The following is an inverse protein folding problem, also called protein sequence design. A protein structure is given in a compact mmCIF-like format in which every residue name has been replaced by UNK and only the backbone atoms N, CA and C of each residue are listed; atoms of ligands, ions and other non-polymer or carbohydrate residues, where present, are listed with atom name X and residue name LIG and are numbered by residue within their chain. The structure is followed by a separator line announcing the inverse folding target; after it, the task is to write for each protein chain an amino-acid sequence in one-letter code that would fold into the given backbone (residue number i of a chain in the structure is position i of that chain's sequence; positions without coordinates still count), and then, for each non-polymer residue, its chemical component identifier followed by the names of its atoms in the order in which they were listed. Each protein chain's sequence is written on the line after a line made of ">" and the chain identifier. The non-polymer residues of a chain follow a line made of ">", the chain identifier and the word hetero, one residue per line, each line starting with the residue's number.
data_IF_670494993801
#
_entry.id   IF_670494993801
#
_cell.length_a   1.000
_cell.length_b   1.000
_cell.length_c   1.000
_cell.angle_alpha   90.00
_cell.angle_beta   90.00
_cell.angle_gamma   90.00
#
_symmetry.space_group_name_H-M   'P 1'
#
loop_
_entity.id
_entity.type
_entity.pdbx_description
1 polymer ?
#
# COMPACT_ATOMS: atom_id res chain seq x y z
N UNK A 1 16.63 16.84 71.24
CA UNK A 1 17.11 17.55 69.82
C UNK A 1 17.10 16.33 68.82
N UNK A 2 18.07 15.52 69.03
CA UNK A 2 18.89 14.27 68.07
C UNK A 2 17.45 13.60 67.38
N UNK A 3 16.13 13.14 68.07
CA UNK A 3 15.13 12.21 67.23
C UNK A 3 14.24 12.97 66.15
N UNK A 4 14.79 14.14 66.28
CA UNK A 4 13.78 15.26 64.87
C UNK A 4 15.07 15.15 63.70
N UNK A 5 16.17 14.93 64.58
CA UNK A 5 17.21 15.52 62.84
C UNK A 5 17.22 13.99 62.30
N UNK A 6 17.31 13.05 62.35
CA UNK A 6 17.40 11.51 61.89
C UNK A 6 15.90 11.68 60.82
N UNK A 7 14.74 11.59 61.32
CA UNK A 7 13.34 11.59 59.86
C UNK A 7 13.76 12.80 59.28
N UNK A 8 14.17 14.30 59.63
CA UNK A 8 14.76 14.92 59.00
C UNK A 8 16.12 14.72 57.37
N UNK A 9 16.45 14.24 57.98
CA UNK A 9 17.83 13.69 56.89
C UNK A 9 17.43 12.83 56.30
N UNK A 10 16.37 12.26 56.63
CA UNK A 10 15.76 11.50 55.64
C UNK A 10 15.05 11.13 54.92
N UNK A 11 13.74 12.53 54.97
CA UNK A 11 13.49 13.09 54.09
C UNK A 11 14.12 13.95 53.14
N UNK A 12 15.28 14.65 53.75
CA UNK A 12 15.97 15.33 53.05
C UNK A 12 16.64 14.39 51.90
N UNK A 13 17.13 13.52 52.37
CA UNK A 13 17.69 12.15 51.49
C UNK A 13 16.69 11.92 50.22
N UNK A 14 15.51 11.51 50.70
CA UNK A 14 14.46 10.75 49.85
C UNK A 14 13.92 12.50 48.85
N UNK A 15 13.59 13.25 48.85
CA UNK A 15 13.53 14.41 48.51
C UNK A 15 14.99 14.54 47.40
N UNK A 16 16.36 14.54 47.96
CA UNK A 16 17.33 14.22 46.55
C UNK A 16 17.53 13.40 45.59
N UNK A 17 16.96 12.33 46.25
CA UNK A 17 16.39 10.98 45.03
C UNK A 17 15.37 11.43 43.86
N UNK A 18 14.53 11.77 44.87
CA UNK A 18 13.51 12.42 43.62
C UNK A 18 13.88 13.72 42.61
N UNK A 19 14.69 14.24 42.97
CA UNK A 19 15.48 15.72 42.04
C UNK A 19 15.98 15.50 41.12
N UNK A 20 16.54 13.84 41.05
CA UNK A 20 17.11 13.70 39.45
C UNK A 20 15.76 12.44 38.65
N UNK A 21 15.70 12.71 37.36
CA UNK A 21 15.07 12.45 36.51
C UNK A 21 15.79 11.74 35.35
N UNK A 22 15.82 10.60 34.97
CA UNK A 22 16.29 10.55 33.47
C UNK A 22 15.17 10.31 32.30
N UNK A 23 15.59 11.39 31.42
CA UNK A 23 14.57 10.99 29.54
C UNK A 23 15.96 10.08 28.88
N UNK A 24 14.94 9.27 28.46
CA UNK A 24 15.25 8.31 27.04
C UNK A 24 15.26 8.73 25.92
N UNK A 25 16.17 8.82 25.25
CA UNK A 25 16.99 9.76 24.00
C UNK A 25 15.69 10.01 23.20
N UNK A 26 14.41 8.98 23.34
CA UNK A 26 13.24 8.69 22.64
C UNK A 26 11.94 9.91 22.91
N UNK A 27 12.50 10.01 24.10
CA UNK A 27 11.58 11.16 25.22
C UNK A 27 12.14 12.42 25.05
N UNK A 28 10.96 13.21 25.54
CA UNK A 28 11.20 14.76 26.04
C UNK A 28 10.35 14.73 27.10
N UNK A 29 10.80 15.38 27.94
CA UNK A 29 10.28 15.95 29.27
C UNK A 29 10.07 17.50 29.01
N UNK A 30 8.66 17.32 29.24
CA UNK A 30 7.45 19.29 29.44
C UNK A 30 7.42 19.18 30.93
N UNK A 31 8.46 20.37 31.23
CA UNK A 31 8.24 20.82 32.85
C UNK A 31 7.17 21.93 32.75
N UNK A 32 6.37 21.26 34.07
CA UNK A 32 5.65 22.43 34.42
C UNK A 32 6.25 23.13 36.05
N UNK A 33 6.34 24.54 35.97
CA UNK A 33 6.56 25.09 37.75
C UNK A 33 5.28 25.42 37.80
N UNK A 34 4.83 25.49 38.95
CA UNK A 34 3.45 25.77 39.69
C UNK A 34 2.41 25.49 38.87
N UNK A 35 2.33 24.68 37.32
CA UNK A 35 1.28 24.69 36.39
C UNK A 35 1.70 25.64 35.35
N UNK A 36 2.84 26.42 35.31
CA UNK A 36 2.53 27.02 34.05
C UNK A 36 4.30 26.41 33.52
N UNK A 37 4.16 26.50 31.94
CA UNK A 37 5.13 25.88 31.47
C UNK A 37 6.65 26.81 31.40
N UNK A 38 7.55 26.22 31.74
CA UNK A 38 8.54 26.15 32.04
C UNK A 38 9.99 26.26 31.16
N UNK A 39 9.69 24.78 30.38
CA UNK A 39 10.67 24.42 29.69
C UNK A 39 10.56 22.72 28.85
N UNK A 40 11.32 22.52 28.04
CA UNK A 40 11.40 21.40 27.79
C UNK A 40 12.54 20.64 28.15
N UNK A 41 12.92 19.72 29.07
CA UNK A 41 14.30 18.79 29.05
C UNK A 41 14.50 17.98 27.60
N UNK A 42 15.89 18.11 27.80
CA UNK A 42 16.86 17.01 26.82
C UNK A 42 16.79 15.81 27.12
N UNK A 43 16.92 14.77 26.47
CA UNK A 43 17.35 13.34 27.06
C UNK A 43 18.78 13.46 28.31
N UNK A 44 18.54 12.49 29.00
CA UNK A 44 19.65 12.18 30.09
C UNK A 44 19.52 12.05 31.38
N UNK A 45 20.43 13.13 31.70
CA UNK A 45 20.06 13.25 33.62
C UNK A 45 19.73 14.73 33.53
N UNK A 46 18.50 14.53 34.30
CA UNK A 46 18.23 16.18 34.68
C UNK A 46 17.87 16.69 35.90
N UNK A 47 17.81 17.74 36.09
CA UNK A 47 17.56 18.19 38.15
C UNK A 47 16.12 18.93 38.13
N UNK A 48 15.25 18.65 39.13
CA UNK A 48 13.83 19.16 39.60
C UNK A 48 13.52 19.02 40.61
N UNK A 49 13.00 19.91 40.85
CA UNK A 49 12.75 20.66 42.13
C UNK A 49 11.20 19.49 42.37
N UNK A 50 11.20 18.60 43.24
CA UNK A 50 10.14 17.80 43.06
C UNK A 50 8.73 17.79 43.63
N UNK A 51 8.83 19.46 44.76
CA UNK A 51 7.07 19.90 45.05
C UNK A 51 7.23 20.95 44.14
N UNK A 52 7.82 21.68 43.63
CA UNK A 52 7.32 22.80 42.48
C UNK A 52 6.91 22.45 40.80
N UNK A 53 7.90 21.26 40.58
CA UNK A 53 7.84 21.45 39.06
C UNK A 53 7.44 19.59 39.04
N UNK A 54 6.21 19.43 38.00
CA UNK A 54 5.93 18.46 37.32
C UNK A 54 6.17 18.03 35.66
N UNK A 55 6.91 16.94 35.50
CA UNK A 55 7.10 16.49 34.15
C UNK A 55 6.65 15.66 33.53
N UNK A 56 5.66 16.05 32.52
CA UNK A 56 4.99 15.22 31.53
C UNK A 56 6.08 15.03 30.38
N UNK A 57 6.59 13.17 30.52
CA UNK A 57 7.14 12.83 28.79
C UNK A 57 6.61 12.38 27.94
N UNK A 58 6.81 12.84 26.94
CA UNK A 58 6.14 12.38 25.39
C UNK A 58 6.82 12.06 24.68
N UNK A 59 6.59 10.40 24.05
CA UNK A 59 7.27 10.02 23.21
C UNK A 59 7.28 10.49 21.57
N UNK A 60 8.91 10.66 20.94
CA UNK A 60 9.14 10.98 19.86
C UNK A 60 9.13 10.74 18.56
N UNK A 61 8.53 8.79 18.87
CA UNK A 61 9.02 8.19 17.86
C UNK A 61 7.19 8.22 16.90
N UNK A 62 7.87 7.42 15.99
CA UNK A 62 6.35 7.16 14.99
C UNK A 62 5.50 6.60 15.77
N UNK A 63 4.46 6.74 16.06
CA UNK A 63 3.27 5.92 16.58
C UNK A 63 2.16 5.97 15.72
N UNK A 64 1.44 4.53 16.13
CA UNK A 64 0.23 4.34 14.99
C UNK A 64 -1.07 4.46 15.83
N UNK A 65 -2.20 4.76 15.21
CA UNK A 65 -3.38 5.09 15.72
C UNK A 65 -4.41 4.43 14.48
N UNK A 66 -5.23 3.51 14.42
CA UNK A 66 -6.32 2.81 13.67
C UNK A 66 -7.20 3.50 13.63
N UNK A 67 -7.76 4.35 12.44
CA UNK A 67 -8.66 4.90 12.15
C UNK A 67 -10.27 3.85 11.84
N UNK A 68 -11.27 3.61 13.45
CA UNK A 68 -12.41 2.00 12.90
C UNK A 68 -12.80 2.67 11.68
N UNK A 69 -13.29 1.53 11.35
CA UNK A 69 -14.52 1.43 9.78
C UNK A 69 -15.51 2.34 10.29
N UNK A 70 -15.46 2.99 8.91
CA UNK A 70 -16.40 4.10 8.47
C UNK A 70 -17.72 3.62 7.38
N UNK A 71 -18.67 3.33 7.65
CA UNK A 71 -19.49 3.52 6.51
C UNK A 71 -19.95 5.05 5.99
N UNK A 72 -19.93 4.86 4.37
CA UNK A 72 -18.98 6.10 3.90
C UNK A 72 -20.20 5.68 2.51
N UNK A 73 -20.71 6.95 1.87
CA UNK A 73 -21.31 6.77 0.68
C UNK A 73 -20.61 7.56 -0.80
N UNK A 74 -19.78 6.65 -1.33
CA UNK A 74 -19.17 7.52 -2.42
C UNK A 74 -20.20 8.53 -3.10
N UNK A 75 -19.41 9.08 -4.22
CA UNK A 75 -19.93 9.98 -4.98
C UNK A 75 -20.81 9.09 -6.42
N UNK A 76 -20.53 8.06 -6.78
CA UNK A 76 -21.14 7.17 -7.62
C UNK A 76 -22.45 6.25 -6.87
N UNK A 77 -22.94 6.57 -5.72
CA UNK A 77 -23.82 6.38 -4.31
C UNK A 77 -23.34 5.17 -4.82
N UNK A 78 -22.37 4.53 -3.84
CA UNK A 78 -22.10 3.02 -3.52
C UNK A 78 -21.87 2.98 -2.01
N UNK A 79 -22.55 2.84 -1.05
CA UNK A 79 -21.74 2.30 0.17
C UNK A 79 -20.81 1.43 0.79
N UNK A 80 -19.71 1.92 1.09
CA UNK A 80 -18.62 1.43 1.02
C UNK A 80 -18.20 1.49 2.68
N UNK A 81 -17.74 0.50 3.33
CA UNK A 81 -17.37 0.73 4.73
C UNK A 81 -15.50 0.45 4.63
N UNK A 82 -14.94 0.98 5.59
CA UNK A 82 -13.43 1.73 4.96
C UNK A 82 -12.58 2.30 6.23
N UNK A 83 -11.20 1.21 6.48
CA UNK A 83 -11.05 1.53 7.83
C UNK A 83 -9.20 2.07 6.84
N UNK A 84 -8.42 2.62 7.85
CA UNK A 84 -7.36 2.97 7.71
C UNK A 84 -6.43 3.10 8.85
N UNK A 85 -5.18 3.54 8.75
CA UNK A 85 -4.10 3.72 9.50
C UNK A 85 -3.45 5.38 10.08
N UNK A 86 -3.29 5.68 10.75
CA UNK A 86 -2.26 7.14 10.93
C UNK A 86 -1.04 6.79 11.51
N UNK A 87 0.04 6.94 10.78
CA UNK A 87 1.30 7.12 11.01
C UNK A 87 1.63 8.65 11.25
N UNK A 88 1.85 9.06 13.14
CA UNK A 88 2.49 10.26 13.28
C UNK A 88 3.57 10.34 14.26
N UNK A 89 4.22 11.58 14.68
CA UNK A 89 4.71 11.59 15.13
C UNK A 89 5.08 13.09 15.98
N UNK A 90 5.24 13.32 17.10
CA UNK A 90 5.46 14.61 17.85
C UNK A 90 6.72 15.37 17.68
N UNK A 91 7.20 16.47 17.14
CA UNK A 91 7.60 17.23 16.47
C UNK A 91 7.67 18.23 17.62
N UNK A 92 7.07 18.71 17.90
CA UNK A 92 7.36 20.54 19.22
C UNK A 92 6.03 19.55 20.42
N UNK A 93 6.81 18.68 21.40
CA UNK A 93 6.29 18.34 22.42
C UNK A 93 5.42 18.94 23.61
N UNK A 94 6.01 20.55 23.42
CA UNK A 94 5.11 21.45 24.26
C UNK A 94 3.84 21.89 23.46
N UNK A 95 3.80 21.71 22.21
CA UNK A 95 2.55 22.54 21.71
C UNK A 95 1.35 21.37 22.08
N UNK A 96 1.89 19.64 21.80
CA UNK A 96 0.99 18.68 21.62
C UNK A 96 0.41 18.43 23.27
N UNK A 97 1.06 18.63 24.66
CA UNK A 97 1.08 18.63 26.06
C UNK A 97 -0.09 19.95 26.31
N UNK A 98 0.25 20.89 25.26
CA UNK A 98 0.11 22.49 25.88
C UNK A 98 -1.39 22.80 25.36
N UNK A 99 -1.73 22.40 24.25
CA UNK A 99 -2.91 22.65 22.86
C UNK A 99 -3.91 22.29 22.97
N UNK A 100 -3.22 20.74 23.33
CA UNK A 100 -4.60 19.69 23.10
C UNK A 100 -4.37 18.41 24.09
N UNK A 101 -5.28 17.85 24.82
CA UNK A 101 -5.63 17.44 25.72
C UNK A 101 -4.83 15.88 25.32
N UNK A 102 -5.54 15.17 23.94
CA UNK A 102 -5.36 14.08 23.80
C UNK A 102 -5.06 14.19 22.22
N UNK A 103 -3.69 13.90 21.84
CA UNK A 103 -3.76 14.51 20.37
C UNK A 103 -3.78 13.01 19.73
N UNK A 104 -3.57 11.69 20.92
CA UNK A 104 -3.70 10.60 19.87
C UNK A 104 -5.04 10.62 19.36
N UNK A 105 -6.14 10.89 19.96
CA UNK A 105 -7.45 10.97 20.19
C UNK A 105 -8.19 11.93 19.12
N UNK A 106 -8.13 13.10 18.83
CA UNK A 106 -7.82 13.96 18.19
C UNK A 106 -7.58 13.38 16.53
N UNK A 107 -5.99 13.30 16.72
CA UNK A 107 -6.14 12.97 15.19
C UNK A 107 -6.33 12.02 15.01
N UNK A 108 -7.01 10.75 15.42
CA UNK A 108 -7.62 10.15 14.98
C UNK A 108 -9.32 10.52 14.37
N UNK A 109 -9.89 11.43 15.29
CA UNK A 109 -10.65 12.15 14.81
C UNK A 109 -11.29 12.87 13.70
N UNK A 110 -10.26 13.69 14.03
CA UNK A 110 -9.56 14.16 12.42
C UNK A 110 -9.39 13.81 11.45
N UNK A 111 -8.59 12.56 11.09
CA UNK A 111 -8.24 11.76 9.93
C UNK A 111 -9.73 10.90 9.84
N UNK A 112 -10.64 10.21 10.43
CA UNK A 112 -11.86 10.03 10.48
C UNK A 112 -12.78 10.96 9.33
N UNK A 113 -12.77 12.35 10.27
CA UNK A 113 -13.73 13.10 9.15
C UNK A 113 -13.33 13.33 7.97
N UNK A 114 -11.89 13.61 7.78
CA UNK A 114 -10.99 13.73 6.55
C UNK A 114 -11.38 12.52 5.74
N UNK A 115 -11.36 11.62 5.82
CA UNK A 115 -11.60 10.24 5.03
C UNK A 115 -13.07 10.25 4.43
N UNK A 116 -13.95 10.39 5.27
CA UNK A 116 -15.59 10.38 5.23
C UNK A 116 -15.70 11.56 4.04
N UNK A 117 -15.04 13.08 4.43
CA UNK A 117 -15.04 13.85 3.29
C UNK A 117 -14.80 13.73 1.65
N UNK A 118 -13.62 13.02 1.64
CA UNK A 118 -12.44 12.79 0.40
C UNK A 118 -13.18 11.84 -0.14
N UNK A 119 -13.89 10.33 0.70
CA UNK A 119 -14.49 9.64 -0.48
C UNK A 119 -15.79 9.63 -0.95
N UNK A 120 -16.78 10.57 0.04
CA UNK A 120 -17.78 10.99 -0.44
C UNK A 120 -17.67 11.79 -1.72
N UNK A 121 -16.31 12.71 -2.16
CA UNK A 121 -16.43 13.08 -3.32
C UNK A 121 -15.75 12.33 -4.58
N UNK A 122 -15.51 10.77 -4.00
CA UNK A 122 -14.61 10.07 -5.24
C UNK A 122 -15.34 8.99 -5.53
N UNK A 123 -15.48 8.16 -6.77
CA UNK A 123 -16.41 6.96 -7.46
C UNK A 123 -15.62 5.91 -6.71
N UNK A 124 -16.22 4.99 -6.81
CA UNK A 124 -15.89 3.57 -5.95
C UNK A 124 -14.45 2.87 -6.93
N UNK A 125 -14.50 3.49 -8.70
CA UNK A 125 -13.21 2.48 -9.20
C UNK A 125 -12.24 3.85 -8.85
N UNK A 126 -12.43 4.23 -8.50
CA UNK A 126 -11.26 5.81 -8.61
C UNK A 126 -10.43 5.45 -6.97
N UNK A 127 -11.14 5.08 -5.85
CA UNK A 127 -10.77 4.58 -4.68
C UNK A 127 -9.92 2.87 -4.77
N UNK A 128 -10.48 2.36 -5.43
CA UNK A 128 -9.63 1.22 -5.75
C UNK A 128 -8.55 1.11 -6.24
N UNK A 129 -8.89 1.73 -7.65
CA UNK A 129 -7.17 1.98 -8.64
C UNK A 129 -6.45 3.06 -7.74
N UNK A 130 -7.24 4.27 -7.50
CA UNK A 130 -6.33 5.58 -6.75
C UNK A 130 -5.80 5.86 -4.98
N UNK A 131 -6.16 4.21 -4.56
CA UNK A 131 -5.73 4.41 -3.03
C UNK A 131 -4.62 5.23 -2.52
N UNK A 132 -3.31 5.48 -3.48
CA UNK A 132 -2.32 5.79 -2.26
C UNK A 132 -2.39 7.32 -2.48
N UNK A 133 -3.06 8.13 -3.51
CA UNK A 133 -3.28 9.29 -4.21
C UNK A 133 -4.13 9.82 -3.23
N UNK A 134 -5.54 8.90 -2.83
CA UNK A 134 -6.05 9.96 -1.87
C UNK A 134 -6.14 9.45 -0.89
N UNK A 135 -4.95 8.80 -0.63
CA UNK A 135 -4.08 8.69 1.15
C UNK A 135 -3.08 9.35 1.23
N UNK A 136 -2.72 10.52 0.33
CA UNK A 136 -1.89 11.35 0.34
C UNK A 136 -2.72 12.54 0.43
N UNK A 137 -3.62 12.61 -0.25
CA UNK A 137 -5.01 14.14 -0.28
C UNK A 137 -5.39 14.21 1.51
N UNK A 138 -5.83 12.58 1.73
CA UNK A 138 -6.00 12.67 3.04
C UNK A 138 -4.78 13.15 4.14
N UNK A 139 -3.72 12.69 4.22
CA UNK A 139 -2.70 13.37 4.77
C UNK A 139 -2.28 14.38 4.74
N UNK A 140 -2.02 15.45 3.24
CA UNK A 140 -2.21 16.72 3.38
C UNK A 140 -2.83 17.19 4.22
N UNK A 141 -4.52 16.68 4.32
CA UNK A 141 -5.47 18.11 5.18
C UNK A 141 -5.16 17.86 6.67
N UNK A 142 -5.16 16.36 7.03
CA UNK A 142 -4.71 16.26 8.20
C UNK A 142 -3.60 16.97 8.75
N UNK A 143 -2.19 16.28 8.01
CA UNK A 143 -1.01 17.99 8.60
C UNK A 143 -1.31 18.80 8.64
N UNK A 144 -1.80 19.64 7.98
CA UNK A 144 -2.12 21.02 7.66
C UNK A 144 -2.42 21.27 8.94
N UNK A 145 -3.50 20.87 9.72
CA UNK A 145 -4.60 21.09 10.84
C UNK A 145 -3.47 20.89 12.21
N UNK A 146 -2.71 19.46 12.19
CA UNK A 146 -2.51 18.62 13.14
C UNK A 146 -0.79 19.50 13.52
N UNK A 147 -0.13 20.23 12.15
CA UNK A 147 1.19 20.99 12.42
C UNK A 147 1.31 22.08 13.85
N UNK A 148 0.16 22.79 13.78
CA UNK A 148 -0.54 23.41 14.61
C UNK A 148 -0.13 23.11 16.07
N UNK A 149 -0.40 21.89 16.44
CA UNK A 149 -0.34 21.12 17.38
C UNK A 149 0.81 20.81 17.61
N UNK A 150 2.24 20.76 16.77
CA UNK A 150 3.18 20.40 17.10
C UNK A 150 3.67 18.60 16.43
N UNK A 151 2.48 18.36 15.74
CA UNK A 151 2.18 17.19 15.38
C UNK A 151 2.87 16.75 14.11
N UNK A 152 3.36 15.79 13.25
CA UNK A 152 3.79 15.66 12.21
C UNK A 152 2.90 14.62 11.31
N UNK A 153 2.64 14.08 10.85
CA UNK A 153 1.65 13.04 9.92
C UNK A 153 2.64 12.32 9.05
N UNK A 154 3.31 11.24 8.88
CA UNK A 154 3.91 10.71 8.39
C UNK A 154 3.35 10.36 7.29
N UNK A 155 2.56 9.43 7.56
CA UNK A 155 1.25 8.76 6.35
C UNK A 155 0.18 9.02 6.76
N UNK A 156 -0.82 8.07 5.75
CA UNK A 156 -1.98 7.60 6.11
C UNK A 156 -2.05 6.51 4.86
N UNK A 157 -2.34 5.26 5.86
CA UNK A 157 -2.48 3.85 5.03
C UNK A 157 -4.15 3.31 4.73
N UNK A 158 -4.81 3.21 3.69
CA UNK A 158 -6.03 2.64 3.84
C UNK A 158 -6.00 1.19 4.14
N UNK A 159 -6.43 0.60 4.81
CA UNK A 159 -6.36 -0.89 5.07
C UNK A 159 -7.38 -1.58 4.24
N UNK A 160 -8.72 -1.30 4.53
CA UNK A 160 -9.78 -2.66 3.82
C UNK A 160 -11.07 -1.70 3.22
N UNK A 161 -11.05 -1.76 2.41
CA UNK A 161 -12.58 -1.48 1.46
C UNK A 161 -13.50 -2.37 1.58
N UNK A 162 -14.41 -1.91 2.27
CA UNK A 162 -15.55 -3.49 2.40
C UNK A 162 -16.76 -2.88 1.26
N UNK A 163 -17.35 -3.58 0.58
CA UNK A 163 -18.26 -3.25 -0.50
C UNK A 163 -19.47 -4.33 -0.03
N UNK A 164 -21.00 -4.00 -0.25
CA UNK A 164 -22.11 -4.71 -0.57
C UNK A 164 -21.87 -6.12 -1.05
N UNK A 165 -22.33 -6.83 -0.13
CA UNK A 165 -22.34 -8.25 -1.38
C UNK A 165 -23.22 -8.60 -2.66
N UNK A 166 -23.54 -7.50 -2.73
CA UNK A 166 -24.60 -7.70 -4.09
C UNK A 166 -23.74 -6.97 -5.19
N UNK A 167 -23.10 -5.75 -4.99
CA UNK A 167 -21.83 -5.01 -5.33
C UNK A 167 -20.89 -5.84 -5.74
N UNK A 168 -20.27 -6.75 -4.92
CA UNK A 168 -18.78 -7.55 -4.94
C UNK A 168 -19.76 -9.01 -6.44
N UNK A 169 -20.88 -9.31 -6.43
CA UNK A 169 -20.98 -9.96 -7.38
C UNK A 169 -21.69 -9.27 -8.65
N UNK A 170 -21.75 -8.50 -8.78
CA UNK A 170 -21.84 -7.22 -10.17
C UNK A 170 -20.17 -6.92 -10.62
N UNK A 171 -19.85 -6.24 -9.54
CA UNK A 171 -18.30 -5.99 -10.04
C UNK A 171 -17.46 -7.72 -10.19
N UNK A 172 -17.65 -8.65 -9.89
CA UNK A 172 -17.04 -10.04 -10.31
C UNK A 172 -17.43 -11.01 -11.50
N UNK A 173 -18.88 -10.28 -11.71
CA UNK A 173 -18.82 -10.42 -13.29
C UNK A 173 -18.69 -9.51 -14.35
N UNK A 174 -18.73 -8.51 -14.42
CA UNK A 174 -18.22 -7.27 -14.94
C UNK A 174 -16.59 -7.71 -14.83
N UNK A 175 -15.95 -7.95 -13.68
CA UNK A 175 -14.35 -8.44 -14.00
C UNK A 175 -14.01 -9.64 -14.92
N UNK A 176 -15.01 -10.25 -15.33
CA UNK A 176 -14.88 -11.28 -15.81
C UNK A 176 -15.37 -11.28 -17.11
N UNK A 177 -16.38 -10.53 -17.56
CA UNK A 177 -16.79 -10.46 -18.92
C UNK A 177 -15.35 -9.26 -19.51
N UNK A 178 -15.12 -8.30 -18.55
CA UNK A 178 -13.69 -8.02 -19.45
C UNK A 178 -12.45 -8.89 -19.48
N UNK A 179 -12.59 -9.69 -18.77
CA UNK A 179 -11.37 -10.44 -18.89
C UNK A 179 -11.33 -11.20 -20.36
N UNK A 180 -12.49 -12.06 -20.34
CA UNK A 180 -12.86 -12.35 -21.51
C UNK A 180 -12.75 -11.35 -22.87
N UNK A 181 -13.15 -10.54 -22.62
CA UNK A 181 -12.78 -9.39 -24.30
C UNK A 181 -11.76 -9.22 -24.15
N UNK A 182 -10.74 -8.94 -23.08
CA UNK A 182 -9.15 -8.99 -23.22
C UNK A 182 -8.45 -10.29 -23.57
N UNK A 183 -8.67 -11.36 -23.26
CA UNK A 183 -8.54 -12.82 -23.62
C UNK A 183 -8.97 -13.10 -25.22
N UNK A 184 -10.31 -12.75 -25.91
CA UNK A 184 -10.76 -12.49 -27.02
C UNK A 184 -9.88 -11.34 -27.92
N UNK A 185 -9.24 -10.59 -27.45
CA UNK A 185 -8.79 -9.50 -28.65
C UNK A 185 -6.98 -9.97 -28.56
N UNK A 186 -6.46 -10.53 -27.66
CA UNK A 186 -5.12 -10.90 -27.56
C UNK A 186 -5.12 -12.16 -28.66
N UNK A 187 -6.04 -13.31 -27.92
CA UNK A 187 -6.43 -14.32 -29.47
C UNK A 187 -6.10 -13.68 -31.06
N UNK A 188 -7.44 -13.21 -31.05
CA UNK A 188 -7.47 -12.43 -32.27
C UNK A 188 -6.25 -11.86 -32.61
N UNK A 189 -5.31 -11.01 -32.42
CA UNK A 189 -4.09 -10.52 -32.34
C UNK A 189 -2.97 -11.46 -32.43
N UNK A 190 -2.89 -12.43 -31.71
CA UNK A 190 -2.10 -13.51 -31.68
C UNK A 190 -2.30 -14.59 -33.16
N UNK A 191 -3.47 -14.63 -33.88
CA UNK A 191 -3.68 -15.47 -34.82
C UNK A 191 -3.38 -14.38 -35.94
N UNK A 192 -3.94 -13.15 -35.97
CA UNK A 192 -3.57 -12.33 -37.08
C UNK A 192 -2.54 -12.55 -36.90
N UNK A 193 -0.71 -12.27 -35.75
CA UNK A 193 0.18 -12.49 -36.17
C UNK A 193 0.77 -13.39 -36.36
N UNK A 194 0.07 -14.75 -35.78
CA UNK A 194 0.27 -16.00 -36.60
C UNK A 194 -0.29 -15.44 -38.02
N UNK A 195 -0.71 -15.70 -38.63
CA UNK A 195 -1.30 -16.09 -40.32
C UNK A 195 -0.11 -15.08 -41.12
N UNK A 196 0.02 -13.82 -40.04
CA UNK A 196 0.92 -12.86 -40.80
C UNK A 196 2.32 -13.55 -41.00
N UNK A 197 3.03 -14.28 -39.96
CA UNK A 197 4.27 -15.20 -39.59
C UNK A 197 4.14 -16.34 -41.08
N UNK A 198 2.99 -16.88 -40.95
CA UNK A 198 2.60 -18.29 -41.90
C UNK A 198 3.02 -17.63 -43.05
N UNK A 199 2.38 -16.69 -43.62
CA UNK A 199 2.34 -15.98 -44.91
C UNK A 199 3.86 -15.49 -45.29
N UNK A 200 4.26 -15.10 -44.39
CA UNK A 200 5.64 -14.48 -44.60
C UNK A 200 6.82 -15.99 -44.88
N UNK A 201 6.33 -16.49 -44.09
CA UNK A 201 7.15 -17.96 -43.67
C UNK A 201 6.81 -19.03 -45.43
N UNK A 202 5.45 -18.72 -46.22
CA UNK A 202 5.15 -19.54 -47.26
C UNK A 202 5.45 -18.74 -48.43
N UNK A 203 5.98 -17.29 -48.33
CA UNK A 203 6.38 -16.65 -49.62
C UNK A 203 8.02 -16.75 -49.16
N UNK A 204 8.69 -17.23 -48.26
CA UNK A 204 10.12 -17.76 -48.28
C UNK A 204 10.34 -18.50 -48.90
N UNK A 205 9.69 -19.86 -48.35
CA UNK A 205 9.60 -21.34 -48.69
C UNK A 205 8.73 -21.35 -50.52
N UNK A 206 8.41 -20.84 -51.12
CA UNK A 206 8.11 -20.49 -52.06
C UNK A 206 8.95 -20.25 -53.78
N UNK A 207 10.12 -19.92 -52.85
CA UNK A 207 11.36 -20.26 -53.52
C UNK A 207 11.63 -21.56 -53.84
N UNK A 208 11.86 -21.74 -54.81
CA UNK A 208 12.34 -23.53 -55.19
C UNK A 208 13.38 -24.04 -54.80
N UNK A 209 12.97 -25.22 -54.21
CA UNK A 209 13.85 -26.43 -53.58
C UNK A 209 13.51 -26.24 -52.22
N UNK A 210 12.39 -25.16 -51.04
CA UNK A 210 12.71 -25.45 -49.74
C UNK A 210 11.41 -25.98 -49.13
N UNK A 211 10.65 -26.07 -49.79
CA UNK A 211 9.33 -26.99 -49.28
C UNK A 211 9.60 -28.47 -49.55
N UNK A 212 10.67 -28.96 -50.18
CA UNK A 212 11.02 -30.16 -50.34
C UNK A 212 11.85 -30.38 -49.37
N UNK A 213 12.92 -29.68 -49.04
CA UNK A 213 13.73 -29.82 -47.62
C UNK A 213 12.77 -30.00 -46.30
N UNK A 214 11.73 -29.32 -45.96
CA UNK A 214 11.31 -29.36 -45.17
C UNK A 214 9.97 -30.61 -44.69
N UNK A 215 9.18 -30.85 -46.09
CA UNK A 215 9.16 -32.16 -45.88
C UNK A 215 9.66 -33.07 -45.38
N UNK A 216 11.19 -32.68 -45.74
CA UNK A 216 12.15 -34.07 -45.62
C UNK A 216 12.25 -34.12 -43.82
N UNK A 217 12.48 -32.85 -43.50
CA UNK A 217 12.73 -32.30 -41.88
C UNK A 217 11.65 -33.28 -41.00
N UNK A 218 10.30 -32.81 -41.62
CA UNK A 218 9.10 -32.99 -41.26
C UNK A 218 9.09 -34.42 -40.76
N UNK A 219 9.36 -35.28 -42.12
CA UNK A 219 9.55 -36.95 -42.21
C UNK A 219 10.39 -37.25 -41.12
N UNK A 220 11.79 -36.81 -41.25
CA UNK A 220 12.84 -37.63 -40.56
C UNK A 220 12.68 -37.21 -38.89
N UNK A 221 12.14 -35.96 -38.32
CA UNK A 221 11.45 -35.88 -37.06
C UNK A 221 10.26 -36.44 -36.38
N UNK A 222 9.63 -37.20 -37.36
CA UNK A 222 8.00 -37.98 -37.28
C UNK A 222 8.44 -39.66 -37.20
N UNK A 223 9.83 -39.70 -38.16
CA UNK A 223 10.24 -41.62 -38.02
C UNK A 223 11.50 -41.42 -36.62
N UNK A 224 11.18 -40.26 -35.75
CA UNK A 224 12.26 -40.61 -35.12
C UNK A 224 11.35 -41.55 -33.09
N UNK A 225 10.34 -41.91 -33.55
CA UNK A 225 9.58 -42.47 -32.60
C UNK A 225 9.17 -43.70 -33.02
N UNK A 226 9.02 -44.88 -33.05
CA UNK A 226 9.11 -46.34 -33.75
C UNK A 226 7.57 -46.71 -33.50
N UNK A 227 7.15 -46.24 -32.49
CA UNK A 227 5.49 -46.17 -32.25
C UNK A 227 4.36 -45.39 -32.68
N UNK A 228 4.61 -44.82 -33.85
CA UNK A 228 3.32 -43.82 -34.08
C UNK A 228 3.16 -44.48 -35.32
N UNK A 229 2.00 -44.70 -36.00
CA UNK A 229 1.52 -45.16 -37.27
C UNK A 229 1.53 -43.28 -38.12
N UNK A 230 2.24 -43.06 -38.70
CA UNK A 230 2.24 -41.85 -40.16
C UNK A 230 1.37 -42.11 -41.19
N UNK A 231 0.17 -41.52 -40.81
CA UNK A 231 -0.58 -40.90 -42.46
C UNK A 231 -0.56 -39.86 -42.96
N UNK A 232 0.58 -40.66 -44.38
CA UNK A 232 0.33 -39.35 -45.04
C UNK A 232 -0.71 -38.92 -46.23
N UNK A 233 -1.62 -37.59 -45.81
CA UNK A 233 -2.33 -37.45 -46.88
C UNK A 233 -1.32 -36.23 -47.88
N UNK A 234 -1.15 -36.90 -49.06
CA UNK A 234 -0.57 -35.77 -50.18
C UNK A 234 -0.93 -35.27 -50.66
N UNK A 235 -1.24 -33.84 -51.11
CA UNK A 235 -1.69 -33.61 -52.19
C UNK A 235 -1.93 -34.33 -53.40
N UNK A 236 -3.03 -34.21 -54.22
CA UNK A 236 -2.69 -34.63 -55.73
C UNK A 236 -1.55 -33.73 -56.76
N UNK A 237 -1.51 -32.20 -56.30
CA UNK A 237 -0.65 -31.83 -57.17
C UNK A 237 1.06 -31.98 -57.14
N UNK A 238 1.44 -32.56 -55.76
CA UNK A 238 2.23 -33.21 -55.98
C UNK A 238 2.55 -34.11 -56.70
N UNK A 239 2.10 -34.90 -56.77
CA UNK A 239 1.51 -36.15 -57.39
C UNK A 239 1.59 -35.83 -58.87
N UNK A 240 1.58 -34.65 -59.20
CA UNK A 240 1.59 -34.53 -60.70
C UNK A 240 2.52 -33.62 -60.91
N UNK A 241 3.55 -33.10 -59.98
CA UNK A 241 4.48 -32.19 -59.79
C UNK A 241 5.75 -33.54 -60.75
N UNK A 242 5.60 -34.24 -59.47
CA UNK A 242 6.27 -35.40 -59.90
C UNK A 242 6.26 -35.91 -61.30
N UNK A 243 5.22 -36.50 -61.74
CA UNK A 243 4.90 -37.25 -63.08
C UNK A 243 5.61 -36.12 -64.02
N UNK A 244 5.63 -34.86 -64.30
CA UNK A 244 6.00 -33.87 -65.02
C UNK A 244 7.19 -33.58 -64.64
N UNK A 245 8.01 -33.88 -64.20
CA UNK A 245 9.58 -33.95 -63.90
C UNK A 245 10.18 -35.47 -64.44
N UNK A 246 9.19 -36.76 -64.49
CA UNK A 246 9.74 -38.00 -65.03
C UNK A 246 9.48 -37.77 -66.46
N UNK A 247 8.69 -37.34 -67.29
CA UNK A 247 8.90 -37.14 -68.47
C UNK A 247 9.62 -36.40 -69.32
N UNK A 248 10.86 -35.57 -68.32
CA UNK A 248 11.50 -34.94 -69.03
C UNK A 248 13.26 -35.49 -68.81
#
# INVERSE_FOLDING_TARGET
>A
MEFLLVPLLVIGFILLLKTLIVIDQYERGIVLTLGKYSGTLQPGLNILIPILQRVIKVDMRITTSDIPQQEVITKDNVPVGINAVVYFQVKKPEDAVLKIQDYTYAITQYAQTALRDIIGGVELDGLLTERQKIADEIKSIVDQETTDWGIDVTAIKIQDIEVPADMKRVMAKQAEAERERRATIIRSEGELSASHNLNKAMSMLSQSGAISLRTLQTIESTTANPANTVVFAIPIEVIEGFKKALQK
#
